data_IF_241647905892
#
_entry.id   IF_241647905892
#
_cell.length_a   1.000
_cell.length_b   1.000
_cell.length_c   1.000
_cell.angle_alpha   90.00
_cell.angle_beta   90.00
_cell.angle_gamma   90.00
#
_symmetry.space_group_name_H-M   'P 1'
#
loop_
_entity.id
_entity.type
_entity.pdbx_description
1 polymer ?
#
# COMPACT_ATOMS: atom_id res chain seq x y z
N UNK A 1 -16.83 9.57 14.38
CA UNK A 1 -15.55 8.56 14.78
C UNK A 1 -14.80 8.86 13.28
N UNK A 2 -13.68 9.45 13.63
CA UNK A 2 -12.41 9.75 12.86
C UNK A 2 -11.85 8.49 12.02
N UNK A 3 -12.66 8.13 10.91
CA UNK A 3 -11.63 6.78 10.48
C UNK A 3 -10.86 7.19 9.64
N UNK A 4 -9.43 6.68 10.26
CA UNK A 4 -8.32 7.31 9.62
C UNK A 4 -8.31 7.12 7.89
N UNK A 5 -7.49 7.85 7.09
CA UNK A 5 -7.02 7.70 5.97
C UNK A 5 -6.49 6.80 5.72
N UNK A 6 -6.31 6.27 4.55
CA UNK A 6 -5.52 5.02 4.57
C UNK A 6 -3.78 5.62 4.11
N UNK A 7 -3.18 7.16 4.45
CA UNK A 7 -2.73 7.47 4.44
C UNK A 7 -1.96 8.07 6.02
N UNK A 8 -3.06 7.82 6.52
CA UNK A 8 -2.38 8.29 8.07
C UNK A 8 -1.95 6.57 8.60
N UNK A 9 -2.70 5.60 8.13
CA UNK A 9 -2.27 3.80 8.43
C UNK A 9 -0.79 4.06 8.05
N UNK A 10 -0.36 4.08 6.84
CA UNK A 10 0.55 4.08 6.02
C UNK A 10 1.93 4.31 6.56
N UNK A 11 1.55 5.76 6.74
CA UNK A 11 2.23 6.50 7.65
C UNK A 11 2.18 6.05 8.93
N UNK A 12 1.73 5.36 9.56
CA UNK A 12 1.69 4.72 11.36
C UNK A 12 2.76 3.58 10.87
N UNK A 13 2.11 2.80 9.52
CA UNK A 13 2.96 1.80 9.50
C UNK A 13 4.62 1.62 8.98
N UNK A 14 5.15 2.29 8.06
CA UNK A 14 6.05 2.77 7.39
C UNK A 14 6.90 3.42 8.53
N UNK A 15 6.80 4.19 10.18
CA UNK A 15 7.55 4.09 10.79
C UNK A 15 7.38 2.90 11.85
N UNK A 16 6.42 2.02 12.23
CA UNK A 16 7.06 0.81 12.80
C UNK A 16 7.83 -0.03 12.48
N UNK A 17 7.50 -0.26 10.84
CA UNK A 17 8.04 -1.10 10.13
C UNK A 17 9.79 -0.49 9.84
N UNK A 18 10.00 0.79 9.53
CA UNK A 18 11.70 1.00 10.23
C UNK A 18 12.32 0.89 11.07
N UNK A 19 11.93 0.63 12.26
CA UNK A 19 12.58 -0.19 13.31
C UNK A 19 13.33 -1.43 13.03
N UNK A 20 12.77 -2.55 12.36
CA UNK A 20 12.21 -4.06 11.71
C UNK A 20 12.89 -4.46 10.49
N UNK A 21 12.85 -3.27 9.57
CA UNK A 21 13.60 -4.05 8.51
C UNK A 21 14.79 -2.90 7.99
N UNK A 22 15.55 -3.70 6.89
CA UNK A 22 17.14 -3.22 6.52
C UNK A 22 16.80 -2.39 6.12
N UNK A 23 17.02 -0.62 5.67
CA UNK A 23 16.80 0.16 4.49
C UNK A 23 16.42 0.19 3.38
N UNK A 24 17.65 -1.01 2.92
CA UNK A 24 17.02 -0.99 1.35
C UNK A 24 15.75 -2.11 1.15
N UNK A 25 15.21 -2.82 2.38
CA UNK A 25 13.91 -3.46 2.03
C UNK A 25 13.09 -1.95 2.29
N UNK A 26 13.08 -0.89 3.23
CA UNK A 26 12.56 0.26 3.70
C UNK A 26 12.15 0.74 2.58
N UNK A 27 13.04 0.74 1.79
CA UNK A 27 13.18 1.87 0.43
C UNK A 27 12.25 1.51 -0.48
N UNK A 28 12.43 0.13 -0.31
CA UNK A 28 11.36 -0.68 -1.38
C UNK A 28 10.16 -0.86 -1.23
N UNK A 29 9.47 -0.83 0.24
CA UNK A 29 8.64 -0.69 1.16
C UNK A 29 7.78 0.70 0.53
N UNK A 30 8.43 1.62 1.12
CA UNK A 30 8.10 3.26 1.30
C UNK A 30 7.86 3.73 -0.60
N UNK A 31 8.62 2.90 -1.38
CA UNK A 31 8.71 3.55 -2.76
C UNK A 31 7.82 2.71 -3.46
N UNK A 32 7.24 1.60 -2.93
CA UNK A 32 5.55 1.03 -3.34
C UNK A 32 4.27 2.18 -2.72
N UNK A 33 4.86 2.35 -1.49
CA UNK A 33 3.74 2.71 -0.78
C UNK A 33 3.36 4.61 -1.84
N UNK A 34 4.29 4.59 -1.57
CA UNK A 34 4.05 6.27 -2.53
C UNK A 34 3.89 6.54 -4.02
N UNK A 35 4.35 5.64 -4.43
CA UNK A 35 4.25 5.75 -5.91
C UNK A 35 2.81 4.73 -6.54
N UNK A 36 2.42 3.93 -5.97
CA UNK A 36 0.95 3.24 -5.87
C UNK A 36 0.15 2.91 -4.92
N UNK A 37 0.31 2.95 -3.95
CA UNK A 37 -0.77 2.80 -2.55
C UNK A 37 -1.38 4.12 -2.62
N UNK A 38 -0.50 5.35 -2.20
CA UNK A 38 -0.81 6.60 -1.58
C UNK A 38 -1.53 7.62 -3.35
N UNK A 39 -0.56 7.34 -3.86
CA UNK A 39 -1.10 7.83 -5.40
C UNK A 39 -2.45 7.45 -5.68
N UNK A 40 -3.24 5.69 -5.50
CA UNK A 40 -4.36 5.62 -5.53
C UNK A 40 -5.52 5.43 -4.94
N UNK A 41 -4.89 5.41 -3.57
CA UNK A 41 -5.74 5.61 -1.89
C UNK A 41 -5.64 6.23 -1.13
N UNK A 42 -5.01 7.15 -1.58
CA UNK A 42 -4.21 7.96 -0.31
C UNK A 42 -5.23 8.55 0.32
N UNK A 43 -6.48 8.49 -0.24
CA UNK A 43 -7.54 9.69 0.29
C UNK A 43 -8.41 8.91 0.30
N UNK A 44 -8.65 7.65 -0.16
CA UNK A 44 -9.46 6.50 0.29
C UNK A 44 -9.82 6.82 1.85
N UNK A 45 -10.83 6.23 2.46
CA UNK A 45 -11.01 5.96 3.97
C UNK A 45 -11.64 4.57 4.32
N UNK A 46 -11.66 3.84 2.94
CA UNK A 46 -12.19 2.08 2.85
C UNK A 46 -11.64 1.96 1.46
N UNK A 47 -10.84 0.84 1.90
CA UNK A 47 -10.26 -0.05 0.28
C UNK A 47 -11.62 -1.37 0.02
N UNK A 48 -12.24 -1.09 -1.08
CA UNK A 48 -13.40 -2.20 -1.35
C UNK A 48 -12.38 -3.26 -2.51
N UNK A 49 -12.75 -4.26 -2.59
CA UNK A 49 -12.36 -5.17 -3.29
C UNK A 49 -12.32 -5.13 -4.78
N UNK A 50 -13.36 -4.10 -5.16
CA UNK A 50 -13.64 -4.15 -6.89
C UNK A 50 -12.74 -2.49 -7.17
N UNK A 51 -12.12 -2.06 -5.66
CA UNK A 51 -10.90 -1.14 -6.39
C UNK A 51 -9.94 -1.90 -6.17
N UNK A 52 -9.60 -2.76 -5.66
CA UNK A 52 -7.96 -3.88 -5.44
C UNK A 52 -8.13 -4.07 -7.10
N UNK A 53 -9.13 -4.77 -7.19
CA UNK A 53 -8.75 -5.31 -8.99
C UNK A 53 -8.92 -4.59 -9.92
N UNK A 54 -9.44 -3.34 -9.81
CA UNK A 54 -9.26 -2.24 -10.65
C UNK A 54 -8.00 -1.65 -11.00
N UNK A 55 -7.53 -1.42 -9.68
CA UNK A 55 -5.91 -1.30 -9.75
C UNK A 55 -4.85 -2.21 -10.15
N UNK A 56 -5.54 -3.38 -9.66
CA UNK A 56 -4.59 -4.92 -10.22
C UNK A 56 -4.51 -4.26 -11.90
N UNK A 57 -5.66 -4.57 -12.52
CA UNK A 57 -5.79 -4.46 -14.19
C UNK A 57 -5.25 -3.36 -14.13
N UNK A 58 -5.64 -1.84 -13.93
CA UNK A 58 -4.83 -0.80 -14.24
C UNK A 58 -3.14 -0.83 -14.41
N UNK A 59 -2.43 -1.57 -13.38
CA UNK A 59 -0.98 -1.73 -13.32
C UNK A 59 -0.58 -2.61 -14.37
N UNK A 60 -0.97 -3.55 -15.01
CA UNK A 60 -1.18 -4.91 -15.71
C UNK A 60 -0.91 -4.24 -17.18
N UNK A 61 -2.48 -3.54 -17.36
CA UNK A 61 -2.12 -2.65 -18.46
C UNK A 61 -1.68 -1.54 -18.82
N UNK A 62 -0.35 -0.77 -17.74
CA UNK A 62 0.50 -0.14 -17.84
C UNK A 62 1.53 -0.91 -18.07
N UNK A 63 1.64 -2.64 -18.38
CA UNK A 63 2.51 -3.42 -18.36
C UNK A 63 3.63 -3.48 -17.49
N UNK A 64 2.82 -3.06 -16.24
CA UNK A 64 4.12 -3.98 -15.03
C UNK A 64 4.36 -5.04 -14.55
N UNK A 65 5.09 -5.96 -14.41
CA UNK A 65 4.80 -7.51 -14.20
C UNK A 65 4.15 -7.94 -13.15
N UNK A 66 3.42 -9.32 -13.47
CA UNK A 66 2.47 -9.69 -12.56
C UNK A 66 3.00 -9.98 -10.91
N UNK A 67 4.95 -10.16 -11.16
CA UNK A 67 5.73 -10.25 -9.83
C UNK A 67 5.36 -8.78 -9.00
N UNK A 68 5.84 -7.84 -9.61
CA UNK A 68 5.47 -6.42 -9.39
C UNK A 68 4.60 -5.98 -8.33
N UNK A 69 2.91 -6.31 -9.26
CA UNK A 69 1.91 -6.38 -9.02
C UNK A 69 1.53 -6.76 -7.55
N UNK A 70 2.09 -8.19 -7.32
CA UNK A 70 1.58 -9.25 -5.99
C UNK A 70 2.98 -8.45 -5.40
N UNK A 71 3.75 -7.92 -5.60
CA UNK A 71 4.93 -7.47 -4.56
C UNK A 71 4.03 -6.07 -3.66
N UNK A 72 3.39 -5.53 -4.73
CA UNK A 72 2.17 -3.85 -4.24
C UNK A 72 1.15 -4.77 -3.33
N UNK A 73 0.89 -5.63 -3.58
CA UNK A 73 -0.19 -6.10 -2.99
C UNK A 73 -0.22 -6.67 -1.86
N UNK A 74 1.11 -7.35 -1.57
CA UNK A 74 1.70 -7.64 -0.34
C UNK A 74 1.81 -6.56 0.96
N UNK A 75 2.54 -5.49 0.29
CA UNK A 75 2.71 -4.63 0.99
C UNK A 75 1.12 -3.46 1.43
N UNK A 76 0.17 -3.53 0.31
CA UNK A 76 -1.05 -3.17 0.75
C UNK A 76 -1.78 -3.95 1.70
N UNK A 77 -1.88 -5.44 1.81
CA UNK A 77 -2.54 -6.06 2.72
C UNK A 77 -2.07 -5.52 4.38
N UNK A 78 -0.44 -5.65 3.93
CA UNK A 78 0.26 -5.50 5.12
C UNK A 78 -0.60 -4.09 5.84
N UNK A 79 -0.14 -3.34 5.85
CA UNK A 79 -1.08 -1.89 5.68
C UNK A 79 -2.50 -2.01 6.04
N UNK A 80 -3.08 -2.64 5.36
CA UNK A 80 -4.48 -2.98 5.80
C UNK A 80 -4.76 -3.77 6.94
N UNK A 81 -3.90 -4.50 7.75
CA UNK A 81 -3.45 -5.38 8.66
C UNK A 81 -3.40 -4.77 9.65
N UNK A 82 -2.52 -3.45 9.45
CA UNK A 82 -2.24 -3.27 10.15
C UNK A 82 -3.51 -1.39 11.20
N UNK A 83 -4.23 -1.25 10.14
CA UNK A 83 -5.46 -0.05 10.22
C UNK A 83 -6.50 -0.44 10.76
N UNK A 84 -6.53 -2.16 10.71
CA UNK A 84 -7.62 -3.01 11.78
C UNK A 84 -7.74 -2.88 12.84
N UNK A 85 -6.33 -2.44 13.42
CA UNK A 85 -6.18 -2.36 14.95
C UNK A 85 -5.96 -0.69 15.46
#
# INVERSE_FOLDING_TARGET
>A
MKTKTIREISLAWKRDKQRYVKQSTYAAYVLVLENHILSSFGDCDSLSEKLVQEFVLQKLNAGLSIKTVKDILIVLKMVMKFGVK
#
